data_IF_685315482707
#
_entry.id   IF_685315482707
#
_cell.length_a   1.000
_cell.length_b   1.000
_cell.length_c   1.000
_cell.angle_alpha   90.00
_cell.angle_beta   90.00
_cell.angle_gamma   90.00
#
_symmetry.space_group_name_H-M   'P 1'
#
loop_
_entity.id
_entity.type
_entity.pdbx_description
1 polymer ?
#
# COMPACT_ATOMS: atom_id res chain seq x y z
N UNK A 1 3.47 -8.45 0.83
CA UNK A 1 3.03 -7.63 1.93
C UNK A 1 2.63 -6.14 2.48
N UNK A 2 2.21 -5.67 2.77
CA UNK A 2 2.22 -4.10 2.53
C UNK A 2 3.06 -3.63 4.13
N UNK A 3 3.45 -2.52 3.85
CA UNK A 3 4.16 -1.78 5.05
C UNK A 3 3.71 -0.28 4.98
N UNK A 4 2.94 -0.03 6.06
CA UNK A 4 2.13 1.32 5.94
C UNK A 4 3.03 2.81 6.94
N UNK A 5 3.27 3.40 6.98
CA UNK A 5 3.88 4.77 7.43
C UNK A 5 3.46 5.55 7.30
N UNK A 6 2.28 5.76 8.12
CA UNK A 6 1.29 7.34 8.33
C UNK A 6 2.34 8.22 8.45
N UNK A 7 3.12 8.19 9.13
CA UNK A 7 4.11 9.49 9.30
C UNK A 7 4.82 10.30 8.26
N UNK A 8 4.89 9.27 7.07
CA UNK A 8 5.87 9.88 5.70
C UNK A 8 4.64 10.00 4.83
N UNK A 9 3.54 9.34 5.22
CA UNK A 9 2.35 8.93 4.14
C UNK A 9 3.13 7.97 3.39
N UNK A 10 3.66 6.97 3.61
CA UNK A 10 4.45 6.27 2.52
C UNK A 10 3.74 4.54 2.54
N UNK A 11 3.51 4.02 1.24
CA UNK A 11 3.30 2.63 1.23
C UNK A 11 4.30 1.46 0.70
N UNK A 12 5.07 0.82 1.34
CA UNK A 12 5.95 -0.21 0.53
C UNK A 12 5.61 -1.33 0.67
N UNK A 13 5.40 -1.59 -0.62
CA UNK A 13 4.59 -3.20 -1.20
C UNK A 13 6.07 -3.76 -1.19
N UNK A 14 5.70 -5.49 -0.43
CA UNK A 14 6.94 -6.43 -1.06
C UNK A 14 6.47 -7.36 -1.64
N UNK A 15 7.13 -7.87 -2.49
CA UNK A 15 6.45 -9.25 -3.46
C UNK A 15 7.72 -9.95 -3.79
N UNK A 16 7.56 -11.44 -3.97
CA UNK A 16 8.52 -12.04 -4.16
C UNK A 16 9.44 -11.89 -5.52
N UNK A 17 10.40 -11.99 -5.26
CA UNK A 17 11.29 -11.63 -6.55
C UNK A 17 11.16 -10.43 -7.30
N UNK A 18 11.19 -9.80 -6.36
CA UNK A 18 10.74 -8.04 -6.92
C UNK A 18 11.43 -7.11 -5.80
N UNK A 19 11.61 -6.30 -6.73
CA UNK A 19 12.40 -5.15 -5.60
C UNK A 19 11.24 -3.84 -5.14
N UNK A 20 11.15 -3.59 -3.80
CA UNK A 20 10.51 -2.87 -2.81
C UNK A 20 9.78 -1.86 -3.77
N UNK A 21 8.85 -1.87 -4.30
CA UNK A 21 7.58 -1.34 -4.59
C UNK A 21 7.48 0.12 -3.84
N UNK A 22 7.25 1.40 -3.72
CA UNK A 22 7.35 2.34 -2.74
C UNK A 22 6.07 3.53 -3.12
N UNK A 23 4.99 3.52 -2.53
CA UNK A 23 3.67 4.45 -3.07
C UNK A 23 4.19 5.34 -2.11
N UNK A 24 3.72 7.10 -2.86
CA UNK A 24 4.13 8.13 -1.70
C UNK A 24 2.64 8.62 -1.65
N UNK A 25 1.90 8.62 -0.30
CA UNK A 25 0.74 9.47 -0.17
C UNK A 25 -0.48 8.60 -1.21
N UNK A 26 -0.79 7.45 -1.22
CA UNK A 26 -1.33 6.72 -2.26
C UNK A 26 -3.40 6.93 -1.40
N UNK A 27 -4.11 7.17 -2.17
CA UNK A 27 -5.67 7.23 -1.65
C UNK A 27 -6.17 6.11 -1.20
N UNK A 28 -5.79 5.21 -1.93
CA UNK A 28 -6.26 3.63 -2.16
C UNK A 28 -5.12 2.67 -2.12
N UNK A 29 -5.27 1.71 -1.58
CA UNK A 29 -4.80 0.42 -2.29
C UNK A 29 -5.03 -0.78 -2.32
N UNK A 30 -4.67 -1.46 -3.79
CA UNK A 30 -5.09 -3.07 -4.27
C UNK A 30 -4.59 -4.20 -4.00
N UNK A 31 -5.98 -5.12 -3.46
CA UNK A 31 -5.07 -6.07 -3.34
C UNK A 31 -4.38 -7.07 -4.65
N UNK A 32 -4.28 -6.47 -5.18
CA UNK A 32 -3.81 -6.95 -6.78
C UNK A 32 -4.75 -8.48 -6.66
N UNK A 33 -3.99 -9.36 -7.54
CA UNK A 33 -3.81 -10.98 -7.78
C UNK A 33 -3.92 -11.15 -6.31
N UNK A 34 -3.39 -11.09 -5.24
CA UNK A 34 -3.25 -11.79 -3.81
C UNK A 34 -4.86 -11.54 -3.55
N UNK A 35 -5.56 -10.49 -3.55
CA UNK A 35 -6.69 -10.58 -3.13
C UNK A 35 -7.66 -9.46 -4.54
N UNK A 36 -8.09 -10.03 -4.94
CA UNK A 36 -8.87 -8.95 -6.45
C UNK A 36 -9.84 -8.88 -5.87
N UNK A 37 -10.50 -7.81 -6.47
CA UNK A 37 -11.29 -6.90 -5.73
C UNK A 37 -11.40 -6.29 -4.68
N UNK A 38 -10.24 -6.03 -3.89
CA UNK A 38 -10.30 -5.24 -2.33
C UNK A 38 -8.98 -4.20 -2.56
N UNK A 39 -10.16 -2.83 -2.24
CA UNK A 39 -9.47 -1.64 -1.65
C UNK A 39 -9.62 -1.39 -0.68
N UNK A 40 -8.65 -0.64 0.09
CA UNK A 40 -8.49 0.24 0.86
C UNK A 40 -8.00 1.32 0.76
N UNK A 41 -9.03 1.70 1.40
CA UNK A 41 -9.06 3.62 1.56
C UNK A 41 -7.85 4.01 2.62
N UNK A 42 -6.60 4.82 2.56
CA UNK A 42 -6.18 4.90 3.04
C UNK A 42 -5.43 6.44 3.84
N UNK A 43 -7.24 7.44 3.22
CA UNK A 43 -7.18 8.79 3.23
C UNK A 43 -7.49 9.27 5.18
N UNK A 44 -8.42 7.79 5.79
CA UNK A 44 -8.15 8.08 7.19
C UNK A 44 -7.03 7.67 8.10
N UNK A 45 -5.92 6.67 8.01
CA UNK A 45 -4.83 6.71 8.29
C UNK A 45 -3.72 7.83 8.03
N UNK A 46 -3.93 8.40 7.14
CA UNK A 46 -3.08 9.97 6.91
C UNK A 46 -3.05 11.17 8.14
N UNK A 47 -4.12 11.09 8.61
CA UNK A 47 -4.29 12.25 9.67
C UNK A 47 -5.74 13.20 9.27
#
# INVERSE_FOLDING_TARGET
>A
MWLINPKNCTVEIYRQNQEVEVLQAPQTLSGEDVLPGFSLDLEPIWG
#
